data_IF_306220975709
#
_entry.id   IF_306220975709
#
_cell.length_a   1.000
_cell.length_b   1.000
_cell.length_c   1.000
_cell.angle_alpha   90.00
_cell.angle_beta   90.00
_cell.angle_gamma   90.00
#
_symmetry.space_group_name_H-M   'P 1'
#
loop_
_entity.id
_entity.type
_entity.pdbx_description
1 polymer ?
#
# COMPACT_ATOMS: atom_id res chain seq x y z
N UNK A 1 -12.83 -12.77 -10.79
CA UNK A 1 -11.27 -13.04 -10.93
C UNK A 1 -10.71 -11.87 -11.69
N UNK A 2 -9.05 -11.29 -11.24
CA UNK A 2 -8.33 -10.49 -11.58
C UNK A 2 -7.96 -10.79 -13.12
N UNK A 3 -8.43 -9.50 -14.01
CA UNK A 3 -7.63 -9.78 -15.53
C UNK A 3 -6.57 -8.55 -15.77
N UNK A 4 -6.03 -9.00 -16.58
CA UNK A 4 -5.24 -7.72 -17.40
C UNK A 4 -6.41 -6.55 -18.01
N UNK A 5 -7.18 -7.26 -18.57
CA UNK A 5 -8.15 -6.16 -19.18
C UNK A 5 -9.18 -5.32 -17.80
N UNK A 6 -9.01 -6.05 -16.66
CA UNK A 6 -9.47 -5.05 -15.34
C UNK A 6 -8.52 -3.75 -15.16
N UNK A 7 -7.13 -4.53 -15.14
CA UNK A 7 -5.76 -3.47 -14.91
C UNK A 7 -5.74 -2.15 -16.02
N UNK A 8 -6.04 -2.35 -16.90
CA UNK A 8 -6.01 -1.36 -18.13
C UNK A 8 -6.83 -0.62 -18.10
N UNK A 9 -8.29 -1.55 -17.73
CA UNK A 9 -9.84 -0.37 -17.41
C UNK A 9 -8.92 0.65 -16.03
N UNK A 10 -8.48 -0.38 -15.63
CA UNK A 10 -8.13 0.90 -13.82
C UNK A 10 -7.16 1.84 -14.49
N UNK A 11 -6.40 1.42 -15.40
CA UNK A 11 -5.83 2.72 -15.62
C UNK A 11 -6.10 3.91 -16.19
N UNK A 12 -7.09 3.36 -17.51
CA UNK A 12 -8.04 4.68 -18.57
C UNK A 12 -9.18 5.38 -16.98
N UNK A 13 -9.38 4.54 -16.11
CA UNK A 13 -10.51 5.08 -15.15
C UNK A 13 -9.82 6.54 -14.28
N UNK A 14 -8.37 6.06 -13.86
CA UNK A 14 -7.31 6.60 -13.09
C UNK A 14 -6.81 8.01 -13.93
N UNK A 15 -6.68 7.85 -15.03
CA UNK A 15 -5.56 8.71 -15.71
C UNK A 15 -6.07 10.38 -15.35
N UNK A 16 -7.30 10.69 -14.78
CA UNK A 16 -7.68 11.84 -14.57
C UNK A 16 -7.78 12.36 -13.12
N UNK A 17 -7.37 11.32 -12.17
CA UNK A 17 -7.55 11.33 -10.98
C UNK A 17 -6.39 11.65 -9.62
N UNK A 18 -5.28 10.57 -10.42
CA UNK A 18 -3.79 10.11 -9.52
C UNK A 18 -2.93 11.12 -10.67
N UNK A 19 -1.71 11.52 -9.97
CA UNK A 19 -0.54 11.50 -10.73
C UNK A 19 0.09 10.42 -11.22
N UNK A 20 0.86 10.73 -12.71
CA UNK A 20 2.03 10.03 -12.90
C UNK A 20 2.96 10.02 -12.29
N UNK A 21 3.30 8.99 -11.23
CA UNK A 21 4.68 9.12 -10.35
C UNK A 21 5.67 8.47 -11.35
N UNK A 22 7.02 9.44 -10.60
CA UNK A 22 8.45 9.21 -11.43
C UNK A 22 8.71 7.76 -11.04
N UNK A 23 9.32 6.95 -12.12
CA UNK A 23 10.22 6.06 -11.21
C UNK A 23 11.88 6.73 -11.39
N UNK A 24 12.54 7.16 -10.18
CA UNK A 24 13.57 8.42 -10.22
C UNK A 24 15.18 7.39 -9.77
N UNK A 25 15.60 7.60 -11.02
CA UNK A 25 17.03 6.89 -10.54
C UNK A 25 17.93 7.22 -9.11
N UNK A 26 18.43 6.10 -8.54
CA UNK A 26 19.29 6.43 -6.98
C UNK A 26 20.13 5.43 -6.80
N UNK A 27 21.17 5.55 -7.48
CA UNK A 27 22.22 4.75 -7.31
C UNK A 27 23.02 4.66 -6.23
N UNK A 28 22.85 5.80 -5.31
CA UNK A 28 23.35 5.56 -3.63
C UNK A 28 22.48 4.51 -2.40
N UNK A 29 21.28 4.18 -3.47
CA UNK A 29 20.69 2.83 -2.15
C UNK A 29 21.48 1.78 -2.07
N UNK A 30 22.08 1.67 -3.38
CA UNK A 30 22.62 0.29 -2.93
C UNK A 30 23.99 0.17 -4.49
N UNK A 31 25.58 0.17 -4.25
CA UNK A 31 26.73 0.53 -5.26
C UNK A 31 26.47 -1.06 -6.21
N UNK A 32 26.03 -2.09 -5.91
CA UNK A 32 25.91 -3.09 -6.58
C UNK A 32 25.07 -3.41 -7.54
N UNK A 33 24.18 -2.36 -7.75
CA UNK A 33 22.76 -2.22 -8.54
C UNK A 33 22.21 -1.37 -8.77
N UNK A 34 21.67 -0.87 -10.16
CA UNK A 34 20.91 0.00 -10.57
C UNK A 34 19.65 0.27 -10.26
N UNK A 35 19.61 1.02 -9.12
CA UNK A 35 18.23 1.43 -8.44
C UNK A 35 17.57 2.46 -8.75
N UNK A 36 16.18 1.82 -9.12
CA UNK A 36 14.55 3.12 -9.53
C UNK A 36 14.01 3.17 -7.99
N UNK A 37 13.68 4.44 -7.79
CA UNK A 37 12.52 4.88 -7.04
C UNK A 37 11.32 5.06 -7.76
N UNK A 38 10.02 4.12 -7.71
CA UNK A 38 8.80 4.12 -8.01
C UNK A 38 8.25 5.03 -6.74
N UNK A 39 7.70 6.40 -7.17
CA UNK A 39 7.59 7.24 -6.04
C UNK A 39 6.34 7.97 -5.81
N UNK A 40 5.30 6.45 -5.25
CA UNK A 40 4.25 6.78 -4.88
C UNK A 40 3.80 7.78 -3.89
N UNK A 41 5.13 8.02 -3.01
CA UNK A 41 4.94 8.46 -1.69
C UNK A 41 4.27 10.33 -2.33
N UNK A 42 4.31 10.60 -3.71
CA UNK A 42 4.13 11.48 -4.46
C UNK A 42 2.91 11.70 -4.92
N UNK A 43 1.97 10.51 -4.58
CA UNK A 43 0.89 10.59 -5.36
C UNK A 43 -0.44 11.37 -4.71
N UNK A 44 -1.09 11.68 -5.28
CA UNK A 44 -2.15 12.63 -4.54
C UNK A 44 -2.29 12.45 -3.58
N UNK A 45 -2.88 11.86 -2.27
CA UNK A 45 -3.47 11.45 -0.97
C UNK A 45 -1.93 11.10 -0.78
N UNK A 46 -1.00 11.27 -0.92
CA UNK A 46 0.71 10.63 -0.63
C UNK A 46 0.49 9.49 -0.75
N UNK A 47 -0.13 8.23 -0.85
CA UNK A 47 0.03 7.07 -1.09
C UNK A 47 -0.87 6.36 -2.35
N UNK A 48 -0.33 5.34 -3.14
CA UNK A 48 -1.20 4.65 -3.88
C UNK A 48 -2.35 4.16 -3.68
N UNK A 49 -2.90 4.05 -2.20
CA UNK A 49 -4.26 4.11 -2.26
C UNK A 49 -5.33 4.09 -2.60
N UNK A 50 -5.18 5.60 -3.02
CA UNK A 50 -5.90 6.18 -4.28
C UNK A 50 -6.70 5.59 -5.20
N UNK A 51 -5.64 4.83 -5.94
CA UNK A 51 -5.83 4.12 -7.12
C UNK A 51 -7.20 2.16 -6.97
N UNK A 52 -6.57 1.81 -6.07
CA UNK A 52 -7.75 0.53 -5.71
C UNK A 52 -9.10 1.47 -5.20
N UNK A 53 -8.76 2.52 -4.47
CA UNK A 53 -9.94 2.87 -3.73
C UNK A 53 -11.13 3.49 -5.34
N UNK A 54 -10.19 3.98 -5.86
CA UNK A 54 -11.13 4.72 -6.66
C UNK A 54 -11.43 3.92 -7.73
N UNK A 55 -10.84 3.31 -7.82
CA UNK A 55 -11.31 2.03 -9.11
C UNK A 55 -12.20 1.33 -8.94
N UNK A 56 -12.30 0.43 -7.28
CA UNK A 56 -13.56 0.48 -6.45
C UNK A 56 -14.58 0.99 -6.42
N UNK A 57 -14.28 2.11 -6.23
CA UNK A 57 -15.82 2.83 -5.78
C UNK A 57 -16.06 3.14 -7.92
N UNK A 58 -15.61 3.68 -8.23
CA UNK A 58 -15.79 3.73 -10.01
C UNK A 58 -17.01 2.54 -10.34
N UNK A 59 -16.53 1.21 -10.02
CA UNK A 59 -16.91 0.00 -10.60
C UNK A 59 -18.37 -0.41 -9.66
N UNK A 60 -18.67 0.09 -8.91
CA UNK A 60 -20.44 0.11 -8.00
C UNK A 60 -21.47 0.48 -8.86
N UNK A 61 -22.71 -0.13 -8.89
CA UNK A 61 -23.76 -0.12 -9.62
C UNK A 61 -24.58 1.22 -8.95
N UNK A 62 -24.90 2.03 -9.44
CA UNK A 62 -26.08 2.91 -9.09
C UNK A 62 -26.79 2.63 -7.91
N UNK A 63 -27.42 1.49 -7.80
CA UNK A 63 -28.04 1.22 -6.62
C UNK A 63 -26.78 1.44 -5.50
N UNK A 64 -25.71 0.96 -5.42
CA UNK A 64 -25.04 0.79 -4.27
C UNK A 64 -24.08 2.25 -4.06
N UNK A 65 -24.15 3.27 -5.04
CA UNK A 65 -23.38 4.34 -4.92
C UNK A 65 -24.58 5.37 -4.56
N UNK A 66 -25.66 5.04 -4.07
CA UNK A 66 -27.23 5.78 -3.87
C UNK A 66 -27.13 5.41 -2.17
N UNK A 67 -26.58 4.20 -1.60
CA UNK A 67 -26.79 4.33 -0.34
C UNK A 67 -25.25 4.97 0.20
N UNK A 68 -24.16 5.03 -0.96
CA UNK A 68 -22.95 5.32 -0.51
C UNK A 68 -21.87 4.16 -0.05
N UNK A 69 -20.62 4.57 0.73
CA UNK A 69 -19.32 3.78 0.85
C UNK A 69 -18.81 3.77 2.30
N UNK A 70 -18.51 2.63 3.04
CA UNK A 70 -18.02 2.93 4.57
C UNK A 70 -16.42 2.09 4.15
N UNK A 71 -15.65 2.72 5.35
CA UNK A 71 -14.22 2.03 5.60
C UNK A 71 -14.25 2.18 6.98
N UNK A 72 -13.25 1.06 7.61
CA UNK A 72 -12.44 1.59 8.64
C UNK A 72 -10.97 1.65 8.28
N UNK A 73 -10.68 2.50 8.50
CA UNK A 73 -8.93 3.16 8.81
C UNK A 73 -8.83 4.55 9.35
N UNK A 74 -7.54 4.40 9.88
CA UNK A 74 -7.29 5.60 10.85
C UNK A 74 -6.02 6.50 9.63
N UNK A 75 -5.73 5.64 8.20
CA UNK A 75 -4.84 5.76 7.71
C UNK A 75 -4.77 6.47 5.93
N UNK A 76 -3.97 6.14 5.56
CA UNK A 76 -3.67 5.87 3.94
C UNK A 76 -5.11 5.62 3.25
N UNK A 77 -5.61 4.45 3.80
CA UNK A 77 -7.01 3.78 3.08
C UNK A 77 -8.18 4.75 3.39
N UNK A 78 -8.49 5.89 4.34
CA UNK A 78 -9.33 6.49 4.52
C UNK A 78 -8.80 7.44 3.53
N UNK A 79 -8.28 8.20 3.74
CA UNK A 79 -8.11 9.61 2.80
C UNK A 79 -8.24 8.92 0.80
N UNK A 80 -7.99 7.82 1.07
CA UNK A 80 -8.06 7.36 -0.47
C UNK A 80 -9.72 7.08 -0.72
N UNK A 81 -10.30 6.71 -0.21
CA UNK A 81 -11.26 6.40 0.10
C UNK A 81 -12.37 7.45 -0.02
N UNK A 82 -12.04 8.92 0.96
CA UNK A 82 -12.99 9.86 1.07
C UNK A 82 -12.53 10.33 -0.35
N UNK A 83 -11.35 11.03 -0.80
CA UNK A 83 -11.15 11.27 -1.99
C UNK A 83 -11.94 10.59 -2.78
N UNK A 84 -11.71 9.37 -3.50
CA UNK A 84 -12.74 8.41 -4.55
C UNK A 84 -14.26 9.06 -4.34
N UNK A 85 -14.81 8.60 -3.13
CA UNK A 85 -15.93 8.73 -2.61
C UNK A 85 -16.66 10.26 -3.69
N UNK A 86 -15.41 11.43 -2.99
CA UNK A 86 -16.48 12.68 -3.04
C UNK A 86 -15.53 12.59 -4.25
N UNK A 87 -14.89 12.56 -5.54
CA UNK A 87 -15.05 12.22 -6.94
C UNK A 87 -16.34 11.91 -7.73
N UNK A 88 -16.67 11.10 -7.19
CA UNK A 88 -17.34 10.09 -7.80
C UNK A 88 -19.17 10.60 -7.22
N UNK A 89 -19.36 11.77 -6.48
CA UNK A 89 -20.60 12.24 -6.23
C UNK A 89 -21.15 11.32 -5.04
N UNK A 90 -20.29 10.53 -4.26
CA UNK A 90 -20.82 9.52 -3.54
C UNK A 90 -20.54 9.75 -2.16
N UNK A 91 -21.76 9.76 -0.99
CA UNK A 91 -21.18 9.64 0.49
C UNK A 91 -20.35 8.70 1.17
N UNK A 92 -19.27 9.16 2.09
CA UNK A 92 -18.60 8.36 2.47
C UNK A 92 -18.23 8.02 3.99
N UNK A 93 -18.26 7.38 4.76
CA UNK A 93 -18.14 7.33 6.32
C UNK A 93 -16.61 6.58 6.01
N UNK A 94 -15.71 7.38 7.29
CA UNK A 94 -14.88 6.59 7.93
C UNK A 94 -15.03 5.89 9.36
N UNK A 95 -14.98 4.97 9.73
CA UNK A 95 -14.75 4.40 10.83
C UNK A 95 -13.61 4.58 11.47
N UNK A 96 -12.96 4.77 12.28
CA UNK A 96 -11.71 4.94 13.35
C UNK A 96 -11.89 5.39 14.91
N UNK A 97 -10.75 4.66 15.25
CA UNK A 97 -10.58 4.94 16.80
C UNK A 97 -10.78 6.03 17.17
N UNK A 98 -11.35 6.39 18.56
CA UNK A 98 -11.33 7.63 18.75
C UNK A 98 -9.93 8.43 19.41
N UNK A 99 -9.03 7.82 19.52
CA UNK A 99 -7.69 8.21 19.61
C UNK A 99 -7.05 8.16 18.52
N UNK A 100 -7.25 7.91 17.59
CA UNK A 100 -7.11 8.65 16.06
C UNK A 100 -6.04 9.84 15.98
N UNK A 101 -4.66 9.87 15.68
CA UNK A 101 -3.90 11.39 15.77
C UNK A 101 -5.35 12.39 14.58
N UNK A 102 -5.32 13.67 15.32
CA UNK A 102 -6.16 14.86 15.42
C UNK A 102 -6.20 14.72 13.55
N UNK A 103 -4.63 15.14 13.15
CA UNK A 103 -4.12 15.28 11.77
C UNK A 103 -4.70 14.02 10.61
N UNK A 104 -4.68 13.07 11.15
CA UNK A 104 -5.52 11.88 10.47
C UNK A 104 -7.05 12.03 10.12
N UNK A 105 -7.43 12.47 11.21
CA UNK A 105 -8.92 12.75 11.55
C UNK A 105 -9.40 13.82 10.21
N UNK A 106 -8.90 15.23 10.36
CA UNK A 106 -8.29 16.34 9.40
C UNK A 106 -8.54 15.72 8.08
N UNK A 107 -7.15 15.20 8.39
CA UNK A 107 -7.13 15.03 6.52
C UNK A 107 -8.16 14.34 5.74
N UNK A 108 -8.70 12.93 6.56
CA UNK A 108 -10.17 12.66 6.28
C UNK A 108 -11.09 13.34 5.97
N UNK A 109 -11.41 14.31 6.78
CA UNK A 109 -12.57 14.90 6.77
C UNK A 109 -12.55 16.13 5.51
N UNK A 110 -10.88 16.71 5.54
CA UNK A 110 -10.62 17.64 4.61
C UNK A 110 -11.07 16.85 2.45
N UNK A 111 -10.95 15.85 2.78
CA UNK A 111 -11.26 15.23 1.34
C UNK A 111 -13.00 14.51 0.91
N UNK A 112 -13.48 15.34 2.16
CA UNK A 112 -15.07 15.39 2.17
C UNK A 112 -15.84 14.17 2.54
N UNK A 113 -15.27 12.87 3.78
CA UNK A 113 -15.93 11.89 4.41
C UNK A 113 -16.43 12.31 5.89
N UNK A 114 -17.40 11.81 5.96
CA UNK A 114 -18.24 11.81 7.25
C UNK A 114 -17.16 11.03 8.50
N UNK A 115 -16.71 11.22 9.56
CA UNK A 115 -15.88 10.59 10.16
C UNK A 115 -16.53 10.25 11.64
N UNK A 116 -16.66 9.01 11.72
CA UNK A 116 -17.50 8.17 12.49
C UNK A 116 -16.28 7.72 13.94
N UNK A 117 -15.76 8.65 15.11
CA UNK A 117 -14.95 8.21 15.94
C UNK A 117 -15.50 6.94 16.69
N UNK A 118 -14.71 6.40 16.91
CA UNK A 118 -15.03 4.94 18.08
C UNK A 118 -14.42 4.74 18.84
N UNK A 119 -14.89 4.47 20.22
CA UNK A 119 -14.09 4.63 21.23
C UNK A 119 -13.55 2.98 21.60
N UNK A 120 -11.90 2.74 21.77
CA UNK A 120 -11.71 1.53 21.81
C UNK A 120 -10.25 1.85 20.56
N UNK A 121 -10.03 -0.07 20.29
CA UNK A 121 -8.87 -0.06 19.07
C UNK A 121 -9.84 0.04 17.66
N UNK A 122 -8.66 -0.65 16.96
CA UNK A 122 -9.33 -0.85 15.39
C UNK A 122 -10.16 -1.68 15.48
N UNK A 123 -9.96 -2.85 15.82
CA UNK A 123 -11.36 -4.10 15.89
C UNK A 123 -12.61 -3.31 16.00
N UNK A 124 -12.29 -2.56 17.41
CA UNK A 124 -14.11 -1.80 17.59
C UNK A 124 -14.51 -1.20 16.84
N UNK A 125 -13.29 -0.20 15.89
CA UNK A 125 -14.31 0.36 14.66
C UNK A 125 -14.37 -0.49 13.49
N UNK A 126 -13.93 -1.29 13.22
CA UNK A 126 -14.17 -2.21 12.58
C UNK A 126 -15.12 -3.06 12.55
N UNK A 127 -15.60 -3.27 13.63
CA UNK A 127 -16.94 -3.91 13.90
C UNK A 127 -17.97 -2.74 14.11
N UNK A 128 -17.84 -1.65 14.09
CA UNK A 128 -18.90 -0.42 14.39
C UNK A 128 -19.13 -0.20 12.66
N UNK A 129 -17.99 0.00 12.02
CA UNK A 129 -18.52 -0.21 10.39
C UNK A 129 -19.04 -1.43 9.85
N UNK A 130 -18.85 -2.69 10.08
CA UNK A 130 -19.96 -3.70 10.22
C UNK A 130 -21.30 -3.55 10.27
N UNK A 131 -21.36 -2.97 11.39
CA UNK A 131 -22.98 -2.63 11.90
C UNK A 131 -23.61 -1.43 10.90
N UNK A 132 -22.99 -0.97 10.85
CA UNK A 132 -23.55 0.60 9.82
C UNK A 132 -23.78 0.14 8.38
N UNK A 133 -22.68 -0.46 7.77
CA UNK A 133 -22.60 -1.06 7.48
C UNK A 133 -24.27 -1.79 6.62
N UNK A 134 -24.57 -2.76 7.79
CA UNK A 134 -25.73 -3.95 7.31
C UNK A 134 -26.74 -2.74 7.68
N UNK A 135 -26.67 -1.88 8.76
CA UNK A 135 -27.97 -1.01 8.68
C UNK A 135 -28.53 -0.25 7.85
N UNK A 136 -27.31 0.01 7.00
CA UNK A 136 -27.58 1.49 5.81
C UNK A 136 -27.40 0.88 4.74
N UNK A 137 -27.12 -0.16 4.35
CA UNK A 137 -26.68 -1.01 2.84
C UNK A 137 -25.58 -0.11 2.97
N UNK A 138 -24.76 0.44 3.07
CA UNK A 138 -23.34 0.89 2.55
C UNK A 138 -22.51 -0.34 2.40
N UNK A 139 -21.67 0.21 0.76
CA UNK A 139 -20.67 -1.25 0.39
C UNK A 139 -19.42 -0.55 1.28
N UNK A 140 -18.67 -1.47 1.89
CA UNK A 140 -17.70 -1.62 2.47
C UNK A 140 -16.38 -1.44 1.96
N UNK A 141 -15.74 -0.92 1.72
CA UNK A 141 -14.18 -0.78 0.90
C UNK A 141 -13.13 -1.30 1.70
N UNK A 142 -12.85 -2.61 1.30
CA UNK A 142 -12.06 -2.75 1.83
C UNK A 142 -10.69 -2.42 1.03
N UNK A 143 -9.66 -2.51 2.76
CA UNK A 143 -8.04 -1.48 2.09
C UNK A 143 -7.43 -2.25 1.38
N UNK A 144 -7.44 -3.82 1.24
CA UNK A 144 -6.18 -4.67 0.44
C UNK A 144 -7.54 -6.29 -0.52
N UNK A 145 -7.96 -6.52 -0.03
CA UNK A 145 -8.41 -7.86 -0.37
C UNK A 145 -10.15 -8.02 -1.09
N UNK A 146 -9.95 -6.84 -2.18
CA UNK A 146 -11.12 -7.25 -2.71
C UNK A 146 -10.07 -7.01 -4.31
N UNK A 147 -10.53 -7.92 -5.37
CA UNK A 147 -10.52 -7.71 -6.97
C UNK A 147 -10.32 -6.48 -7.69
N UNK A 148 -11.43 -5.77 -6.69
CA UNK A 148 -11.23 -4.60 -8.41
C UNK A 148 -10.20 -2.86 -7.57
N UNK A 149 -10.01 -3.52 -5.75
CA UNK A 149 -8.73 -2.80 -5.21
C UNK A 149 -7.47 -3.07 -5.58
N UNK A 150 -7.26 -4.34 -5.90
CA UNK A 150 -5.90 -4.84 -6.59
C UNK A 150 -5.70 -4.41 -7.70
N UNK A 151 -6.53 -4.86 -9.00
CA UNK A 151 -6.67 -4.14 -10.05
C UNK A 151 -6.14 -2.93 -10.04
N UNK A 152 -6.54 -1.81 -9.33
CA UNK A 152 -6.30 0.05 -9.17
C UNK A 152 -4.70 -0.51 -8.73
N UNK A 153 -4.13 -1.45 -7.97
CA UNK A 153 -2.94 -1.13 -7.56
C UNK A 153 -2.24 -1.36 -8.55
N UNK A 154 -2.20 -2.65 -9.37
CA UNK A 154 -1.82 -3.32 -10.08
C UNK A 154 -1.54 -2.15 -11.11
N UNK A 155 -2.12 -1.06 -11.73
CA UNK A 155 -1.70 -0.22 -12.86
C UNK A 155 -0.10 0.44 -11.98
N UNK A 156 0.06 0.27 -11.42
CA UNK A 156 1.33 0.78 -11.08
C UNK A 156 2.86 -0.04 -11.60
N UNK A 157 2.14 -1.48 -11.45
CA UNK A 157 2.96 -2.36 -12.68
C UNK A 157 3.24 -1.96 -14.35
N UNK A 158 1.54 -1.41 -14.81
CA UNK A 158 2.22 -1.01 -15.85
C UNK A 158 3.10 0.03 -16.42
N UNK A 159 3.00 0.93 -14.72
CA UNK A 159 3.76 2.21 -15.01
C UNK A 159 4.82 2.10 -15.17
N UNK A 160 5.59 1.21 -13.81
CA UNK A 160 7.31 0.65 -13.92
C UNK A 160 7.19 -0.02 -15.15
N UNK A 161 6.20 -1.06 -15.64
CA UNK A 161 7.03 -1.58 -16.89
C UNK A 161 7.24 -0.48 -18.00
N UNK A 162 6.60 0.71 -18.32
CA UNK A 162 6.84 1.73 -18.80
C UNK A 162 7.95 2.61 -19.30
N UNK A 163 8.09 3.00 -17.85
CA UNK A 163 9.27 3.76 -17.26
C UNK A 163 10.97 3.51 -17.18
N UNK A 164 10.94 2.06 -16.58
CA UNK A 164 11.76 1.17 -16.55
C UNK A 164 11.90 -0.16 -16.98
N UNK A 165 11.75 0.13 -18.86
CA UNK A 165 11.35 -1.45 -19.64
C UNK A 165 12.06 -2.34 -19.39
N UNK A 166 13.23 -2.25 -19.14
CA UNK A 166 14.44 -3.17 -18.80
C UNK A 166 14.67 -3.42 -17.36
N UNK A 167 13.82 -3.54 -16.20
CA UNK A 167 13.70 -3.91 -15.17
C UNK A 167 13.93 -5.32 -15.13
N UNK A 168 14.62 -5.39 -13.99
CA UNK A 168 15.08 -7.15 -13.43
C UNK A 168 14.07 -7.56 -12.72
N UNK A 169 14.05 -6.38 -11.41
CA UNK A 169 13.47 -6.68 -10.03
C UNK A 169 12.69 -5.39 -10.04
N UNK A 170 11.52 -5.48 -9.37
CA UNK A 170 10.49 -4.98 -8.16
C UNK A 170 10.35 -5.28 -7.11
N UNK A 171 10.89 -4.78 -6.39
CA UNK A 171 10.44 -4.78 -4.61
C UNK A 171 9.23 -4.08 -4.49
N UNK A 172 8.49 -4.28 -3.17
CA UNK A 172 6.83 -3.87 -3.14
C UNK A 172 6.90 -3.77 -1.70
N UNK A 173 6.40 -2.91 -0.81
CA UNK A 173 5.96 -3.12 0.84
C UNK A 173 5.01 -3.82 0.39
N UNK A 174 4.72 -5.14 1.52
CA UNK A 174 3.76 -6.14 2.29
C UNK A 174 2.71 -5.82 3.32
N UNK A 175 1.85 -5.51 3.49
CA UNK A 175 0.35 -5.80 4.45
C UNK A 175 -0.17 -6.33 4.27
N UNK A 176 -1.52 -6.56 4.39
CA UNK A 176 -2.37 -7.59 3.90
C UNK A 176 -2.20 -8.17 2.22
N UNK A 177 -1.12 -7.30 1.57
CA UNK A 177 -0.50 -7.81 -0.05
C UNK A 177 -1.52 -7.54 -0.68
N UNK A 178 -2.12 -6.66 -0.52
CA UNK A 178 -3.02 -5.91 -2.06
C UNK A 178 -2.26 -5.39 -3.14
N UNK A 179 -1.64 -4.42 -2.74
CA UNK A 179 -0.67 -3.95 -3.57
C UNK A 179 0.51 -4.42 -3.86
N UNK A 180 0.88 -5.66 -3.27
CA UNK A 180 2.15 -6.05 -4.19
C UNK A 180 1.38 -7.91 -5.25
N UNK A 181 -0.01 -7.57 -4.56
CA UNK A 181 -0.77 -8.77 -5.69
C UNK A 181 -1.33 -8.32 -7.16
N UNK A 182 -1.36 -6.87 -6.67
CA UNK A 182 -2.02 -6.38 -7.96
C UNK A 182 -0.36 -5.75 -9.02
N UNK A 183 0.66 -5.06 -8.60
CA UNK A 183 2.09 -4.69 -9.33
C UNK A 183 2.42 -6.62 -9.79
N UNK A 184 2.71 -7.66 -9.07
CA UNK A 184 3.13 -8.89 -9.12
C UNK A 184 1.92 -9.53 -10.38
N UNK A 185 0.96 -9.40 -10.41
CA UNK A 185 -0.10 -10.26 -11.07
C UNK A 185 0.14 -9.31 -12.37
N UNK A 186 -0.05 -7.96 -12.91
CA UNK A 186 0.67 -7.06 -13.68
C UNK A 186 1.72 -7.83 -14.30
N UNK A 187 3.04 -7.43 -13.23
CA UNK A 187 4.30 -7.40 -14.02
C UNK A 187 4.06 -9.02 -14.72
N UNK A 188 4.10 -10.15 -14.04
CA UNK A 188 4.06 -11.51 -14.46
C UNK A 188 3.02 -11.55 -15.67
N UNK A 189 2.03 -11.20 -15.96
CA UNK A 189 1.21 -11.39 -16.85
C UNK A 189 2.15 -10.54 -18.19
N UNK A 190 3.00 -9.65 -18.02
CA UNK A 190 3.37 -9.02 -19.73
C UNK A 190 4.98 -8.97 -19.37
N UNK A 191 5.34 -9.48 -18.29
CA UNK A 191 6.61 -9.55 -18.73
C UNK A 191 7.24 -10.64 -17.33
N UNK A 192 7.33 -11.77 -17.53
CA UNK A 192 7.50 -12.98 -16.80
C UNK A 192 8.74 -13.09 -16.39
N UNK A 193 9.67 -12.71 -16.75
CA UNK A 193 10.96 -12.61 -16.52
C UNK A 193 11.33 -11.79 -15.32
N UNK A 194 10.70 -10.34 -15.34
CA UNK A 194 11.14 -10.07 -13.88
C UNK A 194 10.32 -9.96 -13.10
N UNK A 195 11.54 -10.39 -11.52
CA UNK A 195 11.01 -10.54 -10.54
C UNK A 195 10.29 -9.91 -9.41
N UNK A 196 9.69 -10.24 -8.95
CA UNK A 196 8.85 -9.22 -8.00
C UNK A 196 8.59 -9.60 -6.49
N UNK A 197 9.70 -8.97 -5.65
CA UNK A 197 10.22 -9.21 -4.23
C UNK A 197 9.24 -8.79 -3.06
N UNK A 198 8.32 -9.05 -2.45
CA UNK A 198 7.75 -8.38 -1.00
C UNK A 198 8.64 -8.13 0.04
N UNK A 199 8.74 -6.95 0.88
CA UNK A 199 8.97 -6.80 2.22
C UNK A 199 8.12 -6.23 3.30
N UNK A 200 8.51 -7.05 4.35
CA UNK A 200 7.24 -7.20 5.44
C UNK A 200 8.37 -6.03 6.83
N UNK A 201 7.96 -5.93 7.95
CA UNK A 201 8.82 -5.49 8.54
C UNK A 201 8.78 -7.00 9.29
N UNK A 202 10.16 -7.26 9.92
CA UNK A 202 10.25 -8.06 10.99
C UNK A 202 9.11 -8.43 12.24
N UNK A 203 8.80 -7.61 12.94
CA UNK A 203 7.77 -7.50 13.98
C UNK A 203 6.17 -7.61 13.04
N UNK A 204 5.97 -7.90 11.89
CA UNK A 204 4.42 -8.08 11.25
C UNK A 204 4.82 -8.77 10.22
N UNK A 205 5.57 -10.08 10.00
CA UNK A 205 5.93 -10.78 8.94
C UNK A 205 4.34 -11.74 8.87
N UNK A 206 3.47 -11.51 8.75
CA UNK A 206 2.09 -12.37 8.12
C UNK A 206 2.22 -13.33 7.49
N UNK A 207 2.74 -12.38 5.89
CA UNK A 207 2.35 -12.80 4.82
C UNK A 207 3.52 -14.16 4.34
N UNK A 208 5.00 -13.81 5.00
CA UNK A 208 6.19 -14.42 5.13
C UNK A 208 5.43 -15.55 5.65
N UNK A 209 4.57 -15.70 6.59
CA UNK A 209 4.80 -16.73 7.55
C UNK A 209 3.87 -17.78 7.01
N UNK A 210 2.43 -16.91 6.32
CA UNK A 210 1.47 -17.62 5.54
C UNK A 210 2.33 -18.50 4.22
N UNK A 211 3.38 -18.14 3.35
CA UNK A 211 3.79 -18.00 2.36
C UNK A 211 4.88 -19.75 2.58
N UNK A 212 4.99 -19.49 3.93
CA UNK A 212 6.45 -20.50 4.23
C UNK A 212 5.26 -21.69 4.50
N UNK A 213 4.38 -21.72 5.33
CA UNK A 213 2.79 -22.35 6.02
C UNK A 213 2.39 -23.09 4.56
N UNK A 214 1.89 -22.67 3.82
CA UNK A 214 0.90 -22.80 2.55
C UNK A 214 -0.40 -23.00 3.29
N UNK A 215 -0.84 -21.63 4.22
CA UNK A 215 -1.85 -21.39 4.70
C UNK A 215 -1.84 -19.75 5.06
N UNK A 216 -3.00 -19.23 5.37
CA UNK A 216 -3.10 -17.89 6.02
C UNK A 216 -2.78 -18.36 7.45
N UNK A 217 -1.95 -17.22 8.16
CA UNK A 217 -1.51 -17.55 9.41
C UNK A 217 -1.91 -16.13 9.88
N UNK A 218 -2.66 -15.91 10.93
CA UNK A 218 -2.70 -14.89 11.79
C UNK A 218 -1.86 -15.04 13.02
N UNK A 219 -1.37 -13.16 12.96
CA UNK A 219 -0.26 -12.75 14.01
C UNK A 219 -1.06 -12.88 15.44
N UNK A 220 -0.26 -13.16 16.73
CA UNK A 220 -1.57 -12.66 18.04
C UNK A 220 -0.89 -11.68 18.34
N UNK A 221 0.46 -10.62 17.89
CA UNK A 221 0.49 -9.60 17.99
C UNK A 221 1.24 -8.43 16.51
N UNK A 222 1.63 -7.43 16.59
CA UNK A 222 2.51 -6.81 15.28
C UNK A 222 3.04 -5.76 15.79
N UNK A 223 4.32 -5.72 15.72
CA UNK A 223 4.93 -4.28 16.58
C UNK A 223 6.18 -3.93 15.59
N UNK A 224 5.82 -2.64 14.88
CA UNK A 224 7.18 -2.46 13.90
C UNK A 224 6.40 -0.52 14.09
N UNK A 225 7.50 0.49 13.67
CA UNK A 225 7.46 1.44 13.65
C UNK A 225 6.78 2.16 11.90
N UNK A 226 6.47 0.59 10.60
CA UNK A 226 6.28 0.53 9.61
C UNK A 226 4.25 0.53 9.77
N UNK A 227 3.83 1.84 10.50
CA UNK A 227 2.07 1.62 10.33
C UNK A 227 1.61 1.36 9.51
N UNK A 228 1.88 1.54 8.49
CA UNK A 228 1.22 1.50 7.17
C UNK A 228 1.15 -0.39 6.57
N UNK A 229 2.35 -1.04 7.21
CA UNK A 229 2.25 -2.89 6.46
C UNK A 229 1.97 -3.09 7.76
N UNK A 230 1.73 -2.61 9.26
CA UNK A 230 1.09 -3.45 10.62
C UNK A 230 -0.17 -3.95 10.37
N UNK A 231 -0.29 -5.47 9.79
CA UNK A 231 -1.16 -6.17 9.41
C UNK A 231 -1.00 -7.37 10.29
N UNK A 232 -2.33 -8.10 10.67
CA UNK A 232 -1.82 -9.36 11.81
C UNK A 232 -1.79 -10.65 10.41
N UNK A 233 -3.04 -10.56 9.46
CA UNK A 233 -3.25 -11.29 8.56
C UNK A 233 -3.51 -11.37 7.36
N UNK A 234 -2.92 -11.74 6.66
CA UNK A 234 -2.68 -11.54 4.68
C UNK A 234 -4.64 -11.72 4.39
N UNK A 235 -5.06 -11.05 3.46
CA UNK A 235 -6.28 -11.37 2.83
C UNK A 235 -6.58 -12.87 2.07
N UNK A 236 -7.75 -13.47 1.83
CA UNK A 236 -7.47 -14.69 1.10
C UNK A 236 -7.43 -14.47 -0.36
N UNK A 237 -7.87 -13.53 -1.20
CA UNK A 237 -7.42 -13.41 -2.43
C UNK A 237 -5.95 -13.11 -2.25
N UNK A 238 -5.22 -12.15 -1.70
CA UNK A 238 -4.03 -11.42 -1.74
C UNK A 238 -3.25 -12.84 -1.20
N UNK A 239 -3.10 -13.49 -0.50
CA UNK A 239 -2.87 -14.70 -0.09
C UNK A 239 -2.71 -15.87 -1.36
N UNK A 240 -3.34 -16.05 -2.39
CA UNK A 240 -3.54 -16.79 -3.16
C UNK A 240 -2.91 -16.07 -4.49
N UNK A 241 -2.75 -14.27 -4.90
CA UNK A 241 -2.14 -14.06 -5.32
C UNK A 241 -0.85 -13.80 -5.10
N UNK A 242 -0.28 -13.73 -4.01
CA UNK A 242 1.16 -14.03 -3.78
C UNK A 242 2.05 -15.30 -3.72
N UNK A 243 1.18 -16.37 -3.60
CA UNK A 243 1.63 -17.91 -3.54
C UNK A 243 1.50 -17.95 -5.21
N UNK A 244 1.26 -17.00 -6.10
CA UNK A 244 1.02 -17.59 -7.36
C UNK A 244 1.89 -16.64 -8.35
N UNK A 245 2.24 -15.21 -7.83
CA UNK A 245 2.63 -14.31 -8.59
C UNK A 245 3.79 -13.81 -7.69
N UNK A 246 4.53 -13.88 -7.04
CA UNK A 246 5.44 -12.96 -5.78
C UNK A 246 6.56 -14.13 -5.99
N UNK A 247 7.88 -13.48 -6.23
CA UNK A 247 8.92 -14.92 -6.68
C UNK A 247 9.56 -14.91 -4.96
N UNK A 248 9.46 -14.56 -4.16
CA UNK A 248 9.73 -14.07 -2.51
C UNK A 248 9.20 -12.93 -1.68
N UNK A 249 9.07 -13.14 0.01
CA UNK A 249 9.41 -12.06 0.52
C UNK A 249 9.77 -12.52 1.53
N UNK A 250 10.79 -11.26 2.17
CA UNK A 250 11.36 -11.13 3.12
C UNK A 250 11.12 -9.84 4.01
N UNK A 251 11.91 -9.88 4.85
CA UNK A 251 11.63 -9.20 6.54
C UNK A 251 12.79 -8.38 6.46
N UNK A 252 12.58 -7.03 6.82
CA UNK A 252 13.22 -6.02 7.40
C UNK A 252 13.22 -5.84 8.51
N UNK A 253 14.18 -5.40 10.06
CA UNK A 253 13.93 -5.15 11.31
C UNK A 253 13.74 -3.54 11.37
N UNK A 254 13.37 -2.68 12.19
CA UNK A 254 12.62 -1.54 12.49
C UNK A 254 13.80 -0.47 12.40
N UNK A 255 15.42 -1.09 12.97
CA UNK A 255 16.38 -0.02 12.57
C UNK A 255 16.91 -0.05 11.25
N UNK A 256 16.79 -0.88 10.22
CA UNK A 256 16.67 -0.70 8.72
C UNK A 256 15.78 -0.07 8.32
N UNK A 257 14.79 -0.03 8.57
CA UNK A 257 13.66 0.77 7.74
C UNK A 257 14.09 2.15 8.83
N UNK A 258 14.10 2.64 9.82
CA UNK A 258 15.28 3.97 10.30
C UNK A 258 16.35 4.34 9.26
N UNK A 259 17.15 3.76 9.13
CA UNK A 259 18.08 4.14 8.16
C UNK A 259 17.70 4.32 6.76
N UNK A 260 17.36 3.30 6.50
CA UNK A 260 16.13 3.53 5.09
C UNK A 260 15.15 5.17 4.78
N UNK A 261 14.95 5.36 5.80
CA UNK A 261 13.95 6.94 6.01
C UNK A 261 15.34 7.59 5.89
N UNK A 262 16.26 7.66 6.67
CA UNK A 262 17.44 8.73 6.85
C UNK A 262 17.46 8.95 5.61
N UNK A 263 18.35 7.43 4.87
CA UNK A 263 18.53 7.81 3.57
C UNK A 263 17.84 8.69 2.58
N UNK A 264 16.57 8.06 2.57
CA UNK A 264 15.68 8.89 1.72
C UNK A 264 15.59 10.21 1.47
N UNK A 265 15.63 10.49 2.86
CA UNK A 265 15.24 12.22 3.43
C UNK A 265 17.24 12.73 2.53
N UNK A 266 18.03 12.12 3.13
CA UNK A 266 19.29 12.99 2.92
C UNK A 266 19.56 12.64 1.50
N UNK A 267 19.55 11.77 1.00
CA UNK A 267 20.57 11.38 -0.39
C UNK A 267 18.75 11.39 -1.38
N UNK A 268 18.08 11.20 -1.41
CA UNK A 268 17.30 11.60 -2.55
C UNK A 268 15.78 12.83 -2.21
N UNK A 269 15.88 13.21 -1.12
CA UNK A 269 15.13 14.18 -0.74
C UNK A 269 13.85 13.82 -0.67
N UNK A 270 13.17 12.60 -0.02
CA UNK A 270 12.39 12.05 -0.95
C UNK A 270 11.34 11.98 0.73
N UNK A 271 10.02 12.25 1.17
CA UNK A 271 9.86 11.74 2.96
C UNK A 271 9.29 10.64 2.61
N UNK A 272 9.23 9.88 3.54
CA UNK A 272 8.35 8.65 3.67
C UNK A 272 8.49 7.75 4.81
N UNK A 273 6.87 7.35 5.30
CA UNK A 273 7.18 6.85 6.09
C UNK A 273 7.44 5.09 6.36
N UNK A 274 7.72 4.82 7.61
CA UNK A 274 8.45 3.16 7.54
C UNK A 274 8.02 2.17 6.71
N UNK A 275 6.58 2.32 6.52
CA UNK A 275 6.14 1.01 5.20
C UNK A 275 6.82 1.46 4.10
N UNK A 276 6.44 2.73 3.70
CA UNK A 276 7.25 3.14 2.27
C UNK A 276 8.49 3.16 1.89
N UNK A 277 9.40 2.64 2.88
CA UNK A 277 10.90 3.14 3.16
C UNK A 277 11.24 1.33 2.95
N UNK A 278 10.61 0.04 3.38
CA UNK A 278 10.62 -0.92 3.42
C UNK A 278 11.29 -1.90 2.25
N UNK A 279 11.07 -1.00 0.89
CA UNK A 279 12.31 -1.97 -0.02
C UNK A 279 13.42 -1.44 -0.05
N UNK A 280 13.36 -0.05 0.43
CA UNK A 280 14.59 0.69 0.02
C UNK A 280 15.19 -0.14 1.27
N UNK A 281 15.25 -0.04 2.21
CA UNK A 281 15.47 -1.32 3.19
C UNK A 281 15.88 -2.42 2.83
N UNK A 282 15.48 -2.84 2.44
CA UNK A 282 15.90 -4.60 1.86
C UNK A 282 16.50 -4.93 0.67
N UNK A 283 17.15 -3.37 -0.43
CA UNK A 283 18.28 -3.72 -0.96
C UNK A 283 19.34 -2.77 -0.56
N UNK A 284 19.39 -1.78 0.24
CA UNK A 284 20.33 -1.43 0.71
C UNK A 284 21.02 -2.63 2.09
N UNK A 285 20.50 -3.11 2.68
CA UNK A 285 20.82 -4.50 3.24
C UNK A 285 21.02 -5.59 2.74
N UNK A 286 20.99 -5.94 1.43
CA UNK A 286 21.23 -7.22 0.72
C UNK A 286 20.09 -8.31 0.95
N UNK A 287 18.97 -7.70 1.44
CA UNK A 287 18.08 -9.20 1.60
C UNK A 287 17.58 -9.92 0.53
N UNK A 288 17.14 -9.16 -0.31
CA UNK A 288 17.08 -9.33 -1.72
C UNK A 288 17.56 -10.52 -2.25
N UNK A 289 17.78 -11.32 -2.60
CA UNK A 289 18.43 -12.47 -3.64
C UNK A 289 19.09 -12.41 -5.21
N UNK A 290 20.49 -12.24 -5.28
CA UNK A 290 21.08 -12.26 -6.60
C UNK A 290 20.60 -10.96 -7.50
N UNK A 291 20.76 -9.56 -6.61
CA UNK A 291 20.57 -8.59 -7.34
C UNK A 291 21.64 -7.95 -8.02
N UNK A 292 22.78 -8.16 -7.77
CA UNK A 292 24.15 -7.64 -8.10
C UNK A 292 23.98 -7.51 -9.51
N UNK A 293 24.35 -6.43 -9.98
CA UNK A 293 23.85 -5.83 -11.70
C UNK A 293 22.72 -5.97 -12.23
N UNK A 294 22.04 -5.99 -11.33
CA UNK A 294 20.37 -6.04 -11.55
C UNK A 294 20.01 -4.55 -11.88
N UNK A 295 18.95 -4.33 -12.64
CA UNK A 295 17.99 -2.99 -12.37
C UNK A 295 16.76 -3.51 -11.38
N UNK A 296 16.71 -2.49 -10.96
CA UNK A 296 15.71 -2.78 -9.58
C UNK A 296 15.34 -1.70 -8.81
N UNK A 297 13.67 -1.57 -9.00
CA UNK A 297 12.99 -1.06 -8.92
C UNK A 297 12.06 -0.97 -7.43
N UNK A 298 12.53 -0.38 -6.17
CA UNK A 298 11.74 0.32 -4.92
C UNK A 298 10.33 0.94 -5.50
N UNK A 299 9.42 0.34 -5.11
CA UNK A 299 8.20 1.05 -4.83
C UNK A 299 8.41 1.94 -3.16
N UNK A 300 8.38 3.14 -3.69
CA UNK A 300 8.28 4.01 -2.42
C UNK A 300 7.27 4.58 -2.13
N UNK A 301 6.57 4.55 -0.97
CA UNK A 301 4.98 5.20 -0.98
C UNK A 301 4.70 5.48 0.25
N UNK A 302 3.43 5.73 0.71
CA UNK A 302 3.05 6.89 1.56
C UNK A 302 3.89 7.89 2.45
N UNK A 303 3.75 9.53 2.03
CA UNK A 303 4.22 10.64 2.66
C UNK A 303 3.71 10.43 4.10
N UNK A 304 5.21 11.07 4.47
CA UNK A 304 4.38 11.19 6.01
C UNK A 304 3.61 12.40 6.27
N UNK A 305 2.34 12.01 7.38
CA UNK A 305 1.63 12.54 7.43
C UNK A 305 1.93 12.87 9.24
N UNK A 306 3.07 12.70 9.76
CA UNK A 306 2.87 12.76 11.75
C UNK A 306 4.52 13.01 11.72
N UNK A 307 4.76 14.19 12.38
CA UNK A 307 5.72 14.61 12.96
C UNK A 307 6.71 13.11 13.75
N UNK A 308 5.91 12.17 14.44
CA UNK A 308 6.07 11.28 15.06
C UNK A 308 7.54 10.66 14.75
N UNK A 309 8.02 10.76 13.01
CA UNK A 309 9.16 10.23 12.58
C UNK A 309 10.39 11.23 12.92
N UNK A 310 9.93 12.41 13.45
CA UNK A 310 11.18 13.30 14.57
C UNK A 310 11.75 12.82 15.47
N UNK A 311 10.66 12.43 16.29
CA UNK A 311 11.13 11.34 17.73
C UNK A 311 11.77 10.40 17.63
N UNK A 312 11.27 9.66 16.63
CA UNK A 312 12.60 8.25 16.36
C UNK A 312 13.94 8.89 15.54
N UNK A 313 13.92 9.83 14.46
CA UNK A 313 15.06 10.40 14.08
C UNK A 313 16.51 10.84 15.10
N UNK A 314 15.65 11.86 16.54
CA UNK A 314 15.87 12.16 17.32
C UNK A 314 16.85 11.82 18.06
N UNK A 315 15.85 10.28 18.63
CA UNK A 315 16.36 9.31 19.62
C UNK A 315 17.97 8.14 18.47
N UNK A 316 17.96 8.76 17.42
CA UNK A 316 19.07 7.91 16.41
C UNK A 316 20.32 8.76 16.47
N UNK A 317 20.48 9.75 16.92
CA UNK A 317 21.44 10.81 16.76
C UNK A 317 22.29 10.78 18.27
#
# INVERSE_FOLDING_TARGET
MLTLDKVFDASNVLKEVIRPTACIHAPKVNPDCDVYLKTENLQVTGSFKVRGAYYKISQLSDEEKSHGVIACSAGNHAQGVALAATKNGIKSIICLPDGAPISKVEATKGYGAEVCLVPGVYDDAYAKAIELRDANGYTFIHPFDDENVIAGQGTIGLEILSQVADADVIVVPVGGGGLISGVAFTVKQLKPSVRVYGVQAEGAPSMVNSLKDGKIECLESVHTIADGIKVKEPGEHTFEYCSKYVDGVVTVSDDEISSAILHLIEKQKLVSEGAGATPVAAVMFNKIPDIKGKKVVCLVSVSYTHLRAHETLMNLV
#
